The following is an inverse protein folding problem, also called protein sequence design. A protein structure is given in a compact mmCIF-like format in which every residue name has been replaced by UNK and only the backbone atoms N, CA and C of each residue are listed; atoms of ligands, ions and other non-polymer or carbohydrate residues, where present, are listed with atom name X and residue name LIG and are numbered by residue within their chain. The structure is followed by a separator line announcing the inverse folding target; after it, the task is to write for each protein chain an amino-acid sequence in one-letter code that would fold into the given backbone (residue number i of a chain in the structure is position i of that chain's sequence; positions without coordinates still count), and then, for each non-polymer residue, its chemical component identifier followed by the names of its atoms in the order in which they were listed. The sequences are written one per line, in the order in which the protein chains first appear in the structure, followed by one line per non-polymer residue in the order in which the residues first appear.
data_IF_555846426010
#
_entry.id   IF_555846426010
#
_cell.length_a   1.000
_cell.length_b   1.000
_cell.length_c   1.000
_cell.angle_alpha   90.00
_cell.angle_beta   90.00
_cell.angle_gamma   90.00
#
_symmetry.space_group_name_H-M   'P 1'
#
loop_
_entity.id
_entity.type
_entity.pdbx_description
1 polymer ?
#
# COMPACT_ATOMS: atom_id res chain seq x y z
N UNK A 1 -4.52 11.57 10.91
CA UNK A 1 -4.54 10.48 11.60
C UNK A 1 -5.21 9.98 13.16
N UNK A 2 -5.59 9.22 13.76
CA UNK A 2 -5.75 8.73 15.27
C UNK A 2 -5.54 7.14 15.48
N UNK A 3 -4.99 7.10 16.46
CA UNK A 3 -3.94 5.96 16.74
C UNK A 3 -5.39 4.85 17.52
N UNK A 4 -5.71 3.84 16.82
CA UNK A 4 -5.79 2.63 17.02
C UNK A 4 -5.34 1.57 18.02
N UNK A 5 -4.33 0.93 17.63
CA UNK A 5 -3.44 -0.46 18.00
C UNK A 5 -2.10 0.34 18.19
N UNK A 6 -1.86 0.41 19.37
CA UNK A 6 0.10 -0.12 19.90
C UNK A 6 0.56 -1.07 20.54
N UNK A 7 0.85 -1.40 19.72
CA UNK A 7 1.76 -2.73 19.84
C UNK A 7 2.67 -2.94 21.24
N UNK A 8 3.15 -4.07 22.22
CA UNK A 8 4.06 -4.06 23.14
C UNK A 8 5.43 -3.66 22.82
N UNK A 9 5.78 -3.84 22.06
CA UNK A 9 6.90 -3.84 21.13
C UNK A 9 7.64 -2.63 20.48
N UNK A 10 5.84 -1.84 20.15
CA UNK A 10 5.65 -0.20 19.85
C UNK A 10 6.91 0.67 20.75
N UNK A 11 7.71 1.57 20.02
CA UNK A 11 7.82 2.79 20.59
C UNK A 11 6.96 3.55 21.18
N UNK A 12 5.72 3.40 20.46
CA UNK A 12 4.28 4.11 20.76
C UNK A 12 4.03 3.49 22.39
N UNK A 13 4.27 1.92 22.29
CA UNK A 13 3.84 1.67 23.92
C UNK A 13 4.11 2.64 25.08
N UNK A 14 3.56 2.77 25.71
CA UNK A 14 3.22 3.62 27.12
C UNK A 14 3.76 5.14 26.16
N UNK A 15 3.64 5.76 25.60
CA UNK A 15 4.01 6.58 25.37
C UNK A 15 3.06 7.44 24.91
N UNK A 16 2.15 7.20 23.81
CA UNK A 16 1.12 6.88 23.37
C UNK A 16 0.06 6.52 24.05
N UNK A 17 -1.55 6.59 23.08
CA UNK A 17 -2.58 6.38 23.83
C UNK A 17 -3.44 6.05 22.48
N UNK A 18 -4.57 5.12 22.83
CA UNK A 18 -5.75 4.48 21.53
C UNK A 18 -6.69 5.81 21.45
N UNK A 19 -6.92 6.20 20.32
CA UNK A 19 -7.75 7.50 20.63
C UNK A 19 -7.18 8.79 20.01
N UNK A 20 -5.71 9.07 20.36
CA UNK A 20 -4.87 10.26 20.32
C UNK A 20 -5.24 10.10 18.98
N UNK A 21 -5.09 11.82 18.63
CA UNK A 21 -5.12 12.44 17.03
C UNK A 21 -3.71 12.79 17.09
N UNK A 22 -3.21 12.50 15.95
CA UNK A 22 -1.74 12.87 15.49
C UNK A 22 -2.12 14.24 14.62
N UNK A 23 -1.34 15.17 15.32
CA UNK A 23 -1.71 16.77 14.85
C UNK A 23 -0.06 17.04 13.68
N UNK A 24 0.51 16.75 14.35
CA UNK A 24 1.99 16.88 13.99
C UNK A 24 3.26 15.97 14.06
N UNK A 25 3.98 15.68 12.73
CA UNK A 25 5.46 15.36 13.57
C UNK A 25 6.37 15.95 13.19
N UNK A 26 7.47 16.20 14.07
CA UNK A 26 8.43 16.85 13.93
C UNK A 26 8.06 18.31 13.42
N UNK A 27 7.00 19.05 13.84
CA UNK A 27 6.64 20.90 13.81
C UNK A 27 6.03 20.51 12.24
N UNK A 28 5.36 19.45 11.89
CA UNK A 28 4.84 19.67 9.97
C UNK A 28 3.33 18.88 10.47
N UNK A 29 2.72 19.62 9.64
CA UNK A 29 0.88 18.84 10.12
C UNK A 29 0.96 17.51 9.31
N UNK A 30 0.16 17.03 10.26
CA UNK A 30 0.09 15.65 9.65
C UNK A 30 -1.66 15.12 9.42
N UNK A 31 -1.63 15.84 8.29
CA UNK A 31 -3.56 15.48 8.34
C UNK A 31 -3.60 14.30 7.95
N UNK A 32 -3.05 13.22 7.42
CA UNK A 32 -3.51 11.76 7.38
C UNK A 32 -2.24 10.56 7.59
N UNK A 33 -2.34 8.95 7.65
CA UNK A 33 -1.57 8.61 8.39
C UNK A 33 0.17 8.30 6.93
N UNK A 34 -0.43 9.00 5.94
CA UNK A 34 0.79 9.27 5.21
C UNK A 34 1.93 10.30 5.14
N UNK A 35 1.23 11.31 5.60
CA UNK A 35 2.03 12.41 6.23
C UNK A 35 2.62 11.86 7.50
N UNK A 36 2.37 11.44 8.20
CA UNK A 36 2.87 10.88 9.70
C UNK A 36 4.08 10.16 9.34
N UNK A 37 3.67 9.06 8.31
CA UNK A 37 4.52 7.97 8.14
C UNK A 37 6.01 8.88 7.30
N UNK A 38 5.49 9.35 6.33
CA UNK A 38 6.67 10.17 5.49
C UNK A 38 7.13 11.04 6.67
N UNK A 39 7.28 11.74 7.97
CA UNK A 39 7.21 13.01 8.24
C UNK A 39 8.42 11.96 9.23
N UNK A 40 7.94 10.38 9.96
CA UNK A 40 8.79 9.65 10.88
C UNK A 40 9.66 9.17 10.39
N UNK A 41 9.79 8.66 8.71
CA UNK A 41 10.93 7.90 8.01
C UNK A 41 12.12 9.37 7.48
N UNK A 42 11.80 10.55 7.85
CA UNK A 42 12.28 11.83 7.14
C UNK A 42 13.27 12.02 8.61
N UNK A 43 12.56 11.24 9.86
CA UNK A 43 13.43 11.84 11.12
C UNK A 43 14.67 11.50 11.37
N UNK A 44 15.36 11.50 12.17
CA UNK A 44 16.44 11.02 12.73
C UNK A 44 16.50 9.90 13.83
N UNK A 45 16.78 9.47 14.78
CA UNK A 45 16.85 8.37 16.29
C UNK A 45 15.08 8.89 16.99
N UNK A 46 15.07 10.15 16.68
CA UNK A 46 13.88 10.68 17.75
C UNK A 46 13.04 11.53 16.24
N UNK A 47 11.71 11.15 16.92
CA UNK A 47 10.80 12.41 16.12
C UNK A 47 9.92 12.87 17.39
N UNK A 48 9.08 13.76 17.10
CA UNK A 48 8.31 14.93 18.01
C UNK A 48 7.18 14.56 17.40
N UNK A 49 6.50 13.97 18.09
CA UNK A 49 5.16 13.70 17.97
C UNK A 49 3.80 14.35 19.01
N UNK A 50 3.18 15.32 18.73
CA UNK A 50 1.98 16.06 18.67
C UNK A 50 0.81 15.45 18.81
N UNK A 51 0.14 14.95 19.69
CA UNK A 51 -1.09 15.08 19.24
C UNK A 51 -1.93 15.12 20.32
N UNK A 52 -3.51 15.20 19.91
CA UNK A 52 -4.61 15.61 20.84
C UNK A 52 -5.37 14.35 21.42
N UNK A 53 -5.45 14.22 22.75
CA UNK A 53 -5.52 13.34 23.65
C UNK A 53 -7.21 13.76 23.77
N UNK A 54 -7.91 12.92 24.21
CA UNK A 54 -9.84 13.16 24.83
C UNK A 54 -9.45 13.51 26.25
N UNK A 55 -10.19 14.47 26.41
CA UNK A 55 -10.12 14.61 28.06
C UNK A 55 -8.75 15.84 28.07
N UNK A 56 -7.92 16.05 27.15
CA UNK A 56 -6.89 16.94 27.52
C UNK A 56 -7.00 18.23 26.73
N UNK A 57 -7.30 19.14 27.04
CA UNK A 57 -7.69 20.31 25.89
C UNK A 57 -6.32 21.29 25.25
N UNK A 58 -5.19 20.59 25.93
CA UNK A 58 -4.07 21.16 25.16
C UNK A 58 -3.41 19.67 24.48
N UNK A 59 -2.19 20.13 23.28
CA UNK A 59 -1.80 19.33 22.42
C UNK A 59 -0.82 18.31 23.63
N UNK A 60 -0.61 17.20 23.37
CA UNK A 60 0.53 16.56 24.08
C UNK A 60 1.45 16.50 23.51
N UNK A 61 2.77 16.82 23.78
CA UNK A 61 4.11 16.37 22.76
C UNK A 61 4.53 15.22 23.37
N UNK A 62 5.18 14.12 22.49
CA UNK A 62 5.40 12.96 23.17
C UNK A 62 6.66 12.83 21.83
N UNK A 63 7.86 12.22 22.83
CA UNK A 63 8.93 11.96 21.85
C UNK A 63 9.04 10.18 21.55
N UNK A 64 8.90 9.98 20.32
CA UNK A 64 9.26 8.85 19.79
C UNK A 64 10.59 8.30 19.38
N UNK A 65 11.18 7.66 20.24
CA UNK A 65 12.44 6.60 19.83
C UNK A 65 12.24 5.88 18.20
N UNK A 66 13.26 6.51 17.14
CA UNK A 66 13.54 5.30 15.72
C UNK A 66 14.82 4.47 15.99
N UNK A 67 14.39 3.57 16.42
CA UNK A 67 15.28 2.59 16.47
C UNK A 67 15.57 2.19 14.58
N UNK A 68 16.56 1.38 14.39
CA UNK A 68 17.21 0.75 13.17
C UNK A 68 16.28 -0.26 12.78
N UNK A 69 15.36 -1.36 13.61
CA UNK A 69 13.99 -2.20 13.06
C UNK A 69 13.13 -1.18 13.15
N UNK A 70 12.38 0.08 14.10
CA UNK A 70 11.46 0.35 13.86
C UNK A 70 12.07 1.24 12.34
N UNK A 71 13.40 1.96 12.43
CA UNK A 71 13.09 2.77 10.48
C UNK A 71 12.93 1.86 9.53
N UNK A 72 13.40 0.69 9.63
CA UNK A 72 13.57 -0.70 8.50
C UNK A 72 11.85 -0.98 8.73
N UNK A 73 11.41 -1.24 9.48
CA UNK A 73 10.27 -1.42 9.31
C UNK A 73 9.40 -0.66 8.69
N UNK A 74 9.22 0.85 9.29
CA UNK A 74 8.89 2.13 8.48
C UNK A 74 9.24 1.95 7.08
N UNK A 75 10.68 1.51 6.70
CA UNK A 75 10.55 1.49 4.85
C UNK A 75 9.87 0.49 4.78
N UNK A 76 8.96 -0.06 5.13
CA UNK A 76 7.92 -1.80 4.51
C UNK A 76 7.16 -1.33 4.36
N UNK A 77 6.52 -0.45 3.54
CA UNK A 77 5.52 0.21 2.54
C UNK A 77 4.18 -0.68 2.45
N UNK A 78 4.83 -1.87 2.00
CA UNK A 78 3.74 -2.86 1.62
C UNK A 78 2.93 -3.79 2.46
N UNK A 79 1.31 -3.31 2.55
CA UNK A 79 0.36 -4.23 3.14
C UNK A 79 0.39 -4.70 4.12
N UNK A 80 1.42 -5.00 5.09
CA UNK A 80 1.39 -4.87 6.90
C UNK A 80 1.52 -3.37 6.82
N UNK A 81 0.94 -2.81 7.49
CA UNK A 81 0.36 -1.28 8.05
C UNK A 81 2.23 -1.42 8.81
N UNK A 82 3.39 -0.89 8.03
CA UNK A 82 4.50 -0.49 8.44
C UNK A 82 4.31 1.22 9.26
N UNK A 83 3.86 0.47 10.44
CA UNK A 83 3.36 1.34 11.74
C UNK A 83 4.62 0.93 12.55
N UNK A 84 5.08 2.38 13.08
CA UNK A 84 5.94 1.31 14.58
C UNK A 84 4.96 0.52 15.54
N UNK A 85 4.51 -0.27 14.92
CA UNK A 85 3.48 -1.12 15.70
C UNK A 85 2.31 -0.44 15.99
N UNK A 86 2.28 0.65 15.48
CA UNK A 86 0.77 1.25 15.87
C UNK A 86 -0.26 1.57 14.45
N UNK A 87 -0.95 0.21 14.92
CA UNK A 87 -2.54 0.74 14.17
C UNK A 87 -3.42 2.37 13.94
N UNK A 88 -3.52 2.27 12.64
CA UNK A 88 -4.69 2.93 12.65
C UNK A 88 -6.03 2.53 13.08
N UNK A 89 -6.86 3.87 13.62
CA UNK A 89 -8.11 2.84 14.35
C UNK A 89 -9.35 1.93 13.43
N UNK A 90 -9.25 1.29 13.45
CA UNK A 90 -10.10 0.47 12.64
C UNK A 90 -11.52 -0.33 13.24
N UNK A 91 -12.00 0.88 12.75
CA UNK A 91 -13.66 0.30 13.43
C UNK A 91 -14.35 -0.81 12.90
N UNK A 92 -14.58 -1.98 13.63
CA UNK A 92 -15.28 -2.90 12.57
C UNK A 92 -16.64 -2.68 12.41
N UNK A 93 -17.28 -1.94 10.85
CA UNK A 93 -17.76 -1.57 10.24
C UNK A 93 -18.98 -3.25 10.72
N UNK A 94 -19.81 -3.00 10.97
CA UNK A 94 -21.16 -3.75 11.09
C UNK A 94 -22.24 -3.81 10.41
N UNK A 95 -23.04 -4.30 9.63
CA UNK A 95 -24.34 -4.09 9.15
C UNK A 95 -25.30 -5.43 9.26
N UNK A 96 -26.06 -5.26 9.35
CA UNK A 96 -27.42 -6.83 8.99
C UNK A 96 -27.90 -6.13 7.58
N UNK A 97 -27.31 -5.23 7.40
CA UNK A 97 -28.29 -4.71 5.36
C UNK A 97 -27.58 -5.87 4.57
N UNK A 98 -27.94 -6.47 3.73
CA UNK A 98 -26.89 -6.67 2.89
C UNK A 98 -26.74 -6.19 1.58
N UNK A 99 -27.44 -5.23 1.35
CA UNK A 99 -27.40 -4.03 0.27
C UNK A 99 -26.52 -3.02 0.58
N UNK A 100 -26.48 -2.41 2.33
CA UNK A 100 -25.41 -1.81 2.31
C UNK A 100 -23.90 -1.87 2.34
N UNK A 101 -23.92 -3.96 3.02
CA UNK A 101 -22.47 -4.27 2.98
C UNK A 101 -22.13 -4.14 1.56
N UNK A 102 -23.00 -4.55 0.35
CA UNK A 102 -22.65 -4.87 -1.10
C UNK A 102 -21.79 -3.19 -1.47
N UNK A 103 -22.53 -2.35 -0.90
CA UNK A 103 -22.30 -0.99 -1.35
C UNK A 103 -20.75 -0.40 -0.39
N UNK A 104 -20.38 -0.65 0.26
CA UNK A 104 -19.25 -1.04 1.40
C UNK A 104 -18.30 -1.46 0.79
N UNK A 105 -18.89 -2.69 0.17
CA UNK A 105 -18.03 -3.59 -0.55
C UNK A 105 -17.60 -3.01 -2.13
N UNK A 106 -18.09 -2.29 -2.40
CA UNK A 106 -17.51 -1.18 -3.70
C UNK A 106 -17.12 -0.02 -3.59
N UNK A 107 -17.37 1.01 -2.27
CA UNK A 107 -16.57 1.94 -1.90
C UNK A 107 -14.87 1.58 -1.45
N UNK A 108 -14.56 0.24 -1.04
CA UNK A 108 -13.82 -0.76 -0.25
C UNK A 108 -12.64 -0.94 -1.55
N UNK A 109 -13.21 -1.51 -2.84
CA UNK A 109 -12.33 -1.59 -4.23
C UNK A 109 -12.78 -0.71 -4.83
N UNK A 110 -13.00 0.77 -4.76
CA UNK A 110 -12.81 1.54 -5.42
C UNK A 110 -11.40 2.47 -5.00
N UNK A 111 -11.76 2.66 -3.30
CA UNK A 111 -10.47 3.07 -2.77
C UNK A 111 -9.36 2.42 -2.73
N UNK A 112 -9.26 0.68 -2.73
CA UNK A 112 -7.98 0.22 -3.03
C UNK A 112 -7.64 0.50 -4.43
N UNK A 113 -8.61 0.41 -5.47
CA UNK A 113 -7.81 0.44 -7.15
C UNK A 113 -7.03 2.10 -6.95
N UNK A 114 -7.98 3.16 -6.67
CA UNK A 114 -7.03 4.61 -6.24
C UNK A 114 -5.96 4.18 -5.87
N UNK A 115 -5.71 4.19 -4.99
CA UNK A 115 -4.26 3.65 -4.25
C UNK A 115 -3.78 3.18 -4.13
N UNK A 116 -3.81 2.12 -5.69
CA UNK A 116 -2.36 1.04 -6.30
C UNK A 116 -2.59 1.79 -7.21
N UNK A 117 -3.03 3.08 -8.01
CA UNK A 117 -3.06 3.22 -9.01
C UNK A 117 -1.95 4.77 -8.76
N UNK A 118 -2.23 5.49 -7.65
CA UNK A 118 -1.35 6.52 -7.08
C UNK A 118 0.19 6.33 -6.36
N UNK A 119 -0.05 4.66 -6.09
CA UNK A 119 1.02 3.90 -5.82
C UNK A 119 2.46 3.67 -7.23
N UNK A 120 1.17 3.42 -8.21
CA UNK A 120 2.05 3.38 -9.53
C UNK A 120 2.80 4.68 -9.97
N UNK A 121 1.76 5.93 -9.60
CA UNK A 121 2.54 6.85 -10.10
C UNK A 121 3.45 7.80 -9.48
N UNK A 122 3.57 7.36 -7.97
CA UNK A 122 4.59 7.71 -7.07
C UNK A 122 5.52 7.22 -7.30
N UNK A 123 5.80 5.52 -8.28
CA UNK A 123 6.95 4.65 -8.09
C UNK A 123 7.42 5.18 -9.49
N UNK A 124 6.98 5.72 -10.99
CA UNK A 124 7.08 6.53 -11.89
C UNK A 124 7.80 7.54 -11.77
N UNK A 125 7.25 8.26 -10.58
CA UNK A 125 7.99 9.77 -10.09
C UNK A 125 9.18 10.04 -9.30
N UNK A 126 9.69 8.55 -8.93
CA UNK A 126 10.29 8.05 -8.29
C UNK A 126 10.41 8.70 -7.19
N UNK A 127 9.12 8.82 -6.23
CA UNK A 127 8.76 9.01 -5.08
C UNK A 127 8.59 8.34 -4.20
N UNK A 128 8.76 6.98 -4.21
CA UNK A 128 8.73 5.67 -4.02
C UNK A 128 9.65 4.87 -4.41
N UNK A 129 10.31 4.04 -3.09
CA UNK A 129 11.70 3.18 -3.94
C UNK A 129 11.13 2.00 -4.46
N UNK A 130 11.66 1.36 -5.23
CA UNK A 130 11.23 0.43 -6.20
C UNK A 130 11.90 -0.70 -5.22
N UNK A 131 12.54 -0.79 -3.69
CA UNK A 131 12.11 -2.39 -2.94
C UNK A 131 10.89 -1.83 -2.59
N UNK A 132 10.04 -1.34 -2.79
CA UNK A 132 8.56 -1.10 -2.49
C UNK A 132 7.91 -2.21 -3.30
N UNK A 133 8.32 -3.08 -3.69
CA UNK A 133 7.78 -3.89 -5.12
C UNK A 133 7.52 -5.19 -4.22
N UNK A 134 6.46 -6.05 -3.81
CA UNK A 134 6.55 -7.55 -3.43
C UNK A 134 6.46 -8.45 -4.52
N UNK A 135 7.14 -9.15 -5.08
CA UNK A 135 7.19 -10.37 -5.83
C UNK A 135 6.23 -11.53 -5.20
N UNK A 136 6.22 -12.75 -6.23
CA UNK A 136 5.43 -13.94 -5.60
C UNK A 136 5.72 -14.24 -4.39
N UNK A 137 7.29 -14.29 -3.99
CA UNK A 137 7.46 -14.87 -2.97
C UNK A 137 7.01 -13.60 -1.38
N UNK A 138 6.95 -12.71 -1.79
CA UNK A 138 6.83 -11.98 -1.09
C UNK A 138 4.89 -11.43 -0.40
N UNK A 139 4.81 -12.07 -1.71
CA UNK A 139 3.34 -12.31 -1.24
C UNK A 139 2.46 -13.48 -1.18
N UNK A 140 3.15 -14.76 -1.01
CA UNK A 140 2.95 -15.78 0.07
C UNK A 140 3.00 -15.67 1.14
N UNK A 141 4.35 -14.72 1.56
CA UNK A 141 5.03 -15.12 2.89
C UNK A 141 3.73 -13.83 3.42
N UNK A 142 3.17 -12.64 2.90
CA UNK A 142 2.36 -12.01 3.58
C UNK A 142 1.14 -12.80 3.88
N UNK A 143 0.70 -13.15 2.53
CA UNK A 143 -1.31 -14.03 3.12
C UNK A 143 -0.55 -15.40 3.51
N UNK A 144 0.41 -15.88 4.16
CA UNK A 144 0.21 -16.84 5.10
C UNK A 144 0.07 -16.24 7.07
N UNK A 145 1.04 -15.15 6.90
CA UNK A 145 0.73 -13.78 8.33
C UNK A 145 -0.87 -13.70 8.04
N UNK A 146 -1.23 -13.13 6.97
CA UNK A 146 -2.55 -12.97 7.13
C UNK A 146 -3.52 -14.04 7.31
N UNK A 147 -3.27 -14.91 6.41
CA UNK A 147 -4.67 -15.96 7.21
C UNK A 147 -4.29 -16.79 8.30
N UNK A 148 -3.17 -16.64 9.25
CA UNK A 148 -3.14 -16.79 10.61
C UNK A 148 -4.17 -15.81 11.50
N UNK A 149 -4.56 -14.87 10.69
CA UNK A 149 -5.31 -13.44 11.39
C UNK A 149 -6.61 -13.74 11.58
N UNK A 150 -7.52 -14.62 10.46
CA UNK A 150 -8.26 -15.18 10.01
C UNK A 150 -9.39 -14.90 9.08
N UNK A 151 -10.45 -15.53 8.70
CA UNK A 151 -10.74 -15.60 7.10
C UNK A 151 -11.28 -14.63 6.87
N UNK A 152 -11.83 -13.54 7.70
CA UNK A 152 -12.24 -11.78 7.44
C UNK A 152 -11.15 -11.56 6.65
N UNK A 153 -9.86 -11.51 7.08
CA UNK A 153 -9.03 -10.98 7.01
C UNK A 153 -7.76 -12.02 5.59
N UNK A 154 -8.31 -12.74 5.42
CA UNK A 154 -7.65 -13.47 3.99
C UNK A 154 -8.10 -13.13 2.90
N UNK A 155 -9.97 -13.37 3.31
CA UNK A 155 -10.67 -12.49 2.12
C UNK A 155 -10.89 -11.15 1.76
N UNK A 156 -10.27 -10.13 2.70
CA UNK A 156 -9.80 -8.91 2.11
C UNK A 156 -8.88 -8.70 1.80
N UNK A 157 -7.71 -9.71 1.92
CA UNK A 157 -6.21 -10.05 1.43
C UNK A 157 -6.47 -10.16 -0.18
N UNK A 158 -7.63 -11.20 -0.55
CA UNK A 158 -7.62 -11.64 -1.97
C UNK A 158 -8.49 -10.71 -2.62
N UNK A 159 -9.69 -10.09 -1.99
CA UNK A 159 -10.28 -8.92 -2.81
C UNK A 159 -9.25 -7.71 -3.40
N UNK A 160 -8.06 -7.78 -1.93
CA UNK A 160 -7.07 -6.33 -2.31
C UNK A 160 -5.54 -7.06 -3.85
N UNK A 161 -5.65 -8.24 -3.62
CA UNK A 161 -5.15 -8.76 -4.95
C UNK A 161 -5.90 -9.03 -5.90
N UNK A 162 -6.91 -9.45 -6.03
CA UNK A 162 -7.77 -9.29 -7.60
C UNK A 162 -8.03 -7.58 -7.44
N UNK A 163 -8.38 -6.86 -6.71
CA UNK A 163 -8.19 -5.20 -7.34
C UNK A 163 -6.65 -4.64 -7.96
N UNK A 164 -5.98 -5.27 -7.44
CA UNK A 164 -4.24 -4.75 -7.69
C UNK A 164 -4.00 -5.73 -9.44
N UNK A 165 -4.57 -6.62 -9.45
CA UNK A 165 -4.56 -7.88 -10.89
C UNK A 165 -5.09 -6.44 -11.49
N UNK A 166 -6.61 -6.07 -11.67
CA UNK A 166 -7.63 -5.55 -11.97
C UNK A 166 -6.75 -4.52 -12.73
N UNK A 167 -6.18 -3.54 -11.76
CA UNK A 167 -5.51 -2.10 -12.18
C UNK A 167 -4.05 -2.65 -13.04
N UNK A 168 -3.41 -3.86 -12.56
CA UNK A 168 -2.47 -4.02 -13.81
C UNK A 168 -2.53 -4.25 -15.11
N UNK A 169 -3.62 -5.53 -15.12
CA UNK A 169 -4.42 -5.64 -16.59
C UNK A 169 -5.04 -4.44 -17.07
N UNK A 170 -5.57 -3.26 -16.28
CA UNK A 170 -5.95 -1.80 -17.24
C UNK A 170 -4.75 -1.23 -18.27
N UNK A 171 -4.00 -1.22 -17.27
CA UNK A 171 -2.33 -0.98 -18.03
C UNK A 171 -2.15 -0.89 -19.82
N UNK A 172 -1.54 -0.14 -19.99
CA UNK A 172 -1.43 -0.03 -21.82
C UNK A 172 -0.28 -0.53 -22.01
N UNK A 173 -0.36 -2.00 -21.49
CA UNK A 173 1.24 -2.91 -21.43
C UNK A 173 0.67 -4.12 -22.57
N UNK A 174 1.54 -4.11 -23.65
CA UNK A 174 0.74 -5.04 -24.59
C UNK A 174 0.89 -6.87 -23.92
N UNK A 175 0.59 -7.36 -24.38
CA UNK A 175 0.28 -8.71 -23.72
C UNK A 175 -1.39 -8.52 -22.85
N UNK A 176 -1.18 -7.48 -21.98
CA UNK A 176 -2.50 -7.42 -20.97
C UNK A 176 -3.84 -7.10 -21.67
N UNK A 177 -4.88 -7.33 -21.02
CA UNK A 177 -6.17 -6.51 -22.00
C UNK A 177 -5.95 -5.07 -21.58
N UNK A 178 -5.46 -4.83 -21.14
CA UNK A 178 -5.30 -2.93 -21.49
C UNK A 178 -4.57 -2.48 -22.96
N UNK A 179 -3.37 -3.58 -23.08
CA UNK A 179 -2.86 -3.04 -24.17
C UNK A 179 -3.85 -3.86 -25.58
N UNK A 180 -4.39 -4.71 -25.38
CA UNK A 180 -5.55 -5.36 -26.61
C UNK A 180 -6.50 -4.00 -26.15
N UNK A 181 -7.17 -3.48 -25.22
CA UNK A 181 -8.05 -2.38 -25.44
C UNK A 181 -7.59 -1.31 -26.38
N UNK A 182 -6.13 -0.68 -26.06
CA UNK A 182 -5.54 0.17 -26.87
C UNK A 182 -4.98 0.08 -28.39
N UNK A 183 -4.91 -1.22 -28.66
CA UNK A 183 -4.91 -1.67 -29.97
C UNK A 183 -6.87 -1.51 -30.97
N UNK A 184 -7.30 -2.18 -30.09
CA UNK A 184 -8.93 -2.03 -30.48
C UNK A 184 -9.07 -0.56 -30.39
N UNK A 185 -8.79 1.02 -29.27
CA UNK A 185 -8.81 1.95 -29.91
C UNK A 185 -8.56 2.48 -31.24
N UNK A 186 -7.01 2.48 -31.02
CA UNK A 186 -6.42 2.86 -32.04
C UNK A 186 -7.35 2.47 -33.59
N UNK A 187 -7.79 1.44 -33.66
CA UNK A 187 -8.61 0.74 -35.07
C UNK A 187 -9.44 1.25 -34.92
N UNK A 188 -10.55 1.43 -33.91
CA UNK A 188 -11.75 2.50 -33.87
C UNK A 188 -11.30 4.06 -34.83
N UNK A 189 -10.09 4.59 -34.00
CA UNK A 189 -9.51 5.73 -34.51
C UNK A 189 -9.42 5.73 -35.99
N UNK A 190 -8.33 4.85 -36.29
CA UNK A 190 -7.58 4.90 -37.99
C UNK A 190 -8.98 4.29 -38.92
N UNK A 191 -9.62 3.66 -38.33
CA UNK A 191 -10.50 2.41 -39.22
C UNK A 191 -9.84 1.29 -39.96
N UNK A 192 -8.42 1.22 -39.25
CA UNK A 192 -7.97 -0.14 -39.99
C UNK A 192 -6.84 -0.47 -38.63
N UNK A 193 -6.97 -1.97 -39.00
CA UNK A 193 -6.53 -2.75 -37.64
C UNK A 193 -4.93 -2.59 -37.63
N UNK A 194 -4.40 -2.87 -36.44
CA UNK A 194 -2.66 -2.53 -36.08
C UNK A 194 -2.25 -3.87 -37.49
N UNK A 195 -1.30 -3.25 -38.03
CA UNK A 195 -0.81 -4.67 -38.68
C UNK A 195 0.08 -6.27 -37.41
N UNK A 196 -0.19 -7.45 -38.08
CA UNK A 196 -0.60 -8.46 -37.20
C UNK A 196 1.25 -8.06 -36.75
N UNK A 197 2.39 -8.25 -38.03
CA UNK A 197 3.76 -7.85 -37.29
C UNK A 197 3.99 -6.67 -35.63
N UNK A 198 3.33 -6.01 -35.67
CA UNK A 198 2.99 -4.42 -34.95
C UNK A 198 2.86 -4.96 -33.67
N UNK A 199 1.31 -5.71 -33.67
CA UNK A 199 1.18 -6.33 -32.66
C UNK A 199 1.69 -7.66 -31.78
N UNK A 200 2.35 -8.59 -32.83
CA UNK A 200 3.73 -9.56 -32.37
C UNK A 200 4.53 -9.10 -31.60
N UNK A 201 4.72 -8.41 -32.02
CA UNK A 201 6.44 -7.06 -31.76
C UNK A 201 5.87 -6.71 -30.32
N UNK A 202 4.90 -5.73 -30.59
CA UNK A 202 4.33 -5.32 -29.18
C UNK A 202 3.90 -5.99 -27.99
N UNK A 203 3.56 -7.12 -28.35
CA UNK A 203 3.28 -8.69 -27.27
C UNK A 203 5.08 -9.33 -26.83
N UNK A 204 5.88 -9.40 -27.69
CA UNK A 204 7.12 -9.79 -27.49
C UNK A 204 7.88 -8.85 -25.92
N UNK A 205 7.86 -7.86 -26.99
CA UNK A 205 8.39 -6.55 -26.02
C UNK A 205 7.37 -6.60 -24.60
N UNK A 206 6.01 -6.28 -24.06
CA UNK A 206 5.54 -6.12 -23.43
C UNK A 206 5.95 -7.67 -22.48
N UNK A 207 5.92 -8.61 -23.24
CA UNK A 207 6.22 -10.06 -22.14
C UNK A 207 7.63 -10.19 -22.05
N UNK A 208 8.48 -9.04 -22.65
CA UNK A 208 10.00 -9.18 -22.18
C UNK A 208 10.09 -7.51 -20.85
N UNK A 209 9.58 -6.81 -20.61
CA UNK A 209 9.11 -5.89 -19.19
C UNK A 209 8.77 -6.48 -18.01
N UNK A 210 7.64 -7.62 -18.75
CA UNK A 210 6.71 -8.44 -17.84
C UNK A 210 7.92 -9.48 -16.68
N UNK A 211 8.49 -10.07 -17.89
CA UNK A 211 9.20 -11.18 -17.48
C UNK A 211 10.37 -10.39 -16.24
N UNK A 212 11.21 -9.19 -17.24
CA UNK A 212 12.02 -8.77 -16.60
C UNK A 212 11.91 -8.09 -15.34
N UNK A 213 10.46 -7.96 -15.15
CA UNK A 213 9.92 -6.87 -13.70
C UNK A 213 9.98 -8.42 -13.14
N UNK A 214 9.08 -9.03 -13.25
CA UNK A 214 9.15 -10.54 -12.44
C UNK A 214 10.34 -11.10 -11.59
N UNK A 215 11.36 -11.51 -12.27
CA UNK A 215 12.60 -11.55 -12.26
C UNK A 215 13.43 -10.60 -11.25
N UNK A 216 13.08 -9.27 -11.56
CA UNK A 216 13.91 -7.90 -10.50
C UNK A 216 13.32 -8.44 -9.40
N UNK A 217 11.61 -7.88 -9.29
CA UNK A 217 10.89 -7.81 -8.24
C UNK A 217 11.54 -9.64 -7.28
N UNK A 218 11.51 -10.63 -7.91
CA UNK A 218 11.66 -12.08 -6.99
C UNK A 218 13.38 -11.76 -6.44
N UNK A 219 13.97 -11.48 -7.26
CA UNK A 219 15.32 -11.29 -6.76
C UNK A 219 15.23 -10.71 -5.32
N UNK A 220 14.79 -9.34 -5.48
CA UNK A 220 14.64 -8.42 -4.40
C UNK A 220 13.55 -9.26 -3.24
N UNK A 221 12.86 -9.78 -2.96
CA UNK A 221 12.25 -11.03 -2.58
C UNK A 221 13.31 -11.86 -1.71
N UNK A 222 13.93 -12.29 -2.32
CA UNK A 222 15.13 -13.35 -2.22
C UNK A 222 16.04 -12.61 -1.47
N UNK A 223 16.42 -11.46 -2.13
CA UNK A 223 17.46 -10.73 -1.00
C UNK A 223 17.31 -10.10 0.07
N UNK A 224 16.16 -9.93 0.56
CA UNK A 224 15.45 -9.74 1.97
C UNK A 224 15.20 -10.59 2.72
N UNK A 225 15.18 -12.09 2.35
CA UNK A 225 14.95 -13.27 2.88
C UNK A 225 16.10 -13.58 3.57
N UNK A 226 17.42 -13.22 3.30
CA UNK A 226 18.69 -13.32 3.45
C UNK A 226 19.44 -12.04 4.25
N UNK A 227 18.83 -11.16 4.64
CA UNK A 227 19.39 -9.96 5.13
C UNK A 227 18.12 -9.34 6.43
#
# INVERSE_FOLDING_TARGET
AVVGVIDAASPAHGRLQTGDRIVSVNGKPAADWFAVHRELLAAGDRAQVVVRRSGIDEPVSVELPIDPDSRASLANILYVPADLLMGERRELRRTSNPLTAMWWGVTETRDLLRQFYLMILRLVQGQVSSTNLMGPIGIIHSGSIIAFRGWDWLVWFLAMISANLAVVNFLPIPITDGGLFCFLMIEKITGKPASPRLQIAAQYVGLAIILSLFVFVTYQDIFRLFL
#
